data_IF_421155707590
#
_entry.id   IF_421155707590
#
_cell.length_a   1.000
_cell.length_b   1.000
_cell.length_c   1.000
_cell.angle_alpha   90.00
_cell.angle_beta   90.00
_cell.angle_gamma   90.00
#
_symmetry.space_group_name_H-M   'P 1'
#
loop_
_entity.id
_entity.type
_entity.pdbx_description
1 polymer ?
#
# COMPACT_ATOMS: atom_id res chain seq x y z
N UNK A 1 -4.11 -13.10 4.97
CA UNK A 1 -2.94 -13.44 4.45
C UNK A 1 -3.07 -13.39 2.79
N UNK A 2 -2.07 -12.57 2.51
CA UNK A 2 -2.41 -12.24 1.33
C UNK A 2 -2.21 -13.65 -0.09
N UNK A 3 -3.00 -13.53 -1.34
CA UNK A 3 -3.60 -14.54 -1.81
C UNK A 3 -2.43 -14.61 -3.43
N UNK A 4 -2.39 -15.54 -4.10
CA UNK A 4 -1.39 -15.63 -5.29
C UNK A 4 -2.00 -14.30 -6.17
N UNK A 5 -3.38 -13.81 -6.53
CA UNK A 5 -3.96 -13.00 -7.39
C UNK A 5 -3.39 -11.66 -6.54
N UNK A 6 -3.42 -11.30 -5.19
CA UNK A 6 -3.03 -10.07 -4.65
C UNK A 6 -1.16 -9.62 -4.87
N UNK A 7 -0.48 -10.32 -4.76
CA UNK A 7 0.81 -10.49 -5.47
C UNK A 7 1.36 -10.34 -6.49
N UNK A 8 0.20 -11.32 -7.40
CA UNK A 8 0.48 -10.81 -9.37
C UNK A 8 0.10 -9.43 -9.08
N UNK A 9 -1.27 -8.72 -8.51
CA UNK A 9 -1.11 -7.30 -8.83
C UNK A 9 -0.36 -6.46 -8.22
N UNK A 10 -0.01 -7.00 -6.97
CA UNK A 10 1.35 -6.26 -5.94
C UNK A 10 2.65 -5.64 -6.80
N UNK A 11 3.03 -7.11 -7.64
CA UNK A 11 4.28 -6.93 -8.80
C UNK A 11 3.67 -6.22 -9.62
N UNK A 12 2.19 -6.16 -10.21
CA UNK A 12 2.45 -5.55 -11.48
C UNK A 12 2.30 -3.84 -11.27
N UNK A 13 1.73 -3.49 -10.14
CA UNK A 13 1.33 -2.27 -10.13
C UNK A 13 2.56 -1.60 -9.56
N UNK A 14 3.56 -2.36 -8.69
CA UNK A 14 4.69 -1.43 -8.27
C UNK A 14 5.58 -2.04 -8.79
N UNK A 15 6.02 -2.82 -9.94
CA UNK A 15 7.04 -3.00 -10.65
C UNK A 15 7.82 -1.69 -11.47
N UNK A 16 8.57 -1.71 -10.70
CA UNK A 16 9.59 -0.31 -11.63
C UNK A 16 9.23 0.89 -10.57
N UNK A 17 8.71 1.01 -9.75
CA UNK A 17 8.17 2.22 -9.03
C UNK A 17 9.34 2.15 -7.70
N UNK A 18 9.83 3.54 -7.50
CA UNK A 18 10.74 3.47 -6.46
C UNK A 18 10.52 3.94 -4.87
N UNK A 19 10.58 3.54 -3.89
CA UNK A 19 10.23 4.17 -2.62
C UNK A 19 10.49 5.31 -2.47
N UNK A 20 9.43 5.92 -1.66
CA UNK A 20 9.65 7.35 -1.17
C UNK A 20 9.81 7.85 -0.25
N UNK A 21 8.85 7.42 0.68
CA UNK A 21 8.84 7.40 2.52
C UNK A 21 7.90 6.58 2.88
N UNK A 22 8.54 6.42 4.15
CA UNK A 22 7.31 5.71 4.77
C UNK A 22 6.02 7.07 5.98
N UNK A 23 5.21 7.13 6.17
CA UNK A 23 4.37 8.03 7.44
C UNK A 23 3.90 7.27 8.26
N UNK A 24 3.89 7.53 9.58
CA UNK A 24 2.89 7.08 10.44
C UNK A 24 1.58 7.88 10.76
N UNK A 25 0.87 6.87 10.99
CA UNK A 25 -0.59 7.19 10.85
C UNK A 25 -1.43 7.03 12.15
N UNK A 26 -2.63 7.05 12.70
CA UNK A 26 -3.54 6.80 13.62
C UNK A 26 -4.09 5.49 13.36
N UNK A 27 -3.58 4.62 12.55
CA UNK A 27 -4.10 3.32 12.15
C UNK A 27 -3.25 2.30 11.57
N UNK A 28 -2.11 2.51 11.88
CA UNK A 28 -0.55 1.98 11.38
C UNK A 28 0.58 2.89 10.34
N UNK A 29 0.94 2.26 9.57
CA UNK A 29 1.90 2.70 8.43
C UNK A 29 1.52 2.59 6.97
N UNK A 30 1.97 3.61 6.36
CA UNK A 30 1.59 3.61 5.00
C UNK A 30 3.54 3.71 4.49
N UNK A 31 3.56 2.80 3.34
CA UNK A 31 4.35 2.85 2.87
C UNK A 31 4.60 3.85 1.36
N UNK A 32 5.12 4.44 1.20
CA UNK A 32 4.72 6.21 -0.42
C UNK A 32 5.91 5.03 -1.40
N UNK A 33 5.71 5.06 -2.53
CA UNK A 33 6.00 5.02 -3.64
C UNK A 33 5.98 6.28 -5.02
N UNK A 34 6.69 6.26 -6.19
CA UNK A 34 6.55 7.21 -6.57
C UNK A 34 4.88 7.14 -7.23
N UNK A 35 4.43 7.83 -8.00
CA UNK A 35 3.13 7.98 -8.81
C UNK A 35 2.29 8.01 -7.87
N UNK A 36 2.15 8.59 -6.62
CA UNK A 36 1.47 8.05 -5.73
C UNK A 36 0.36 6.70 -4.95
N UNK A 37 1.35 5.44 -5.23
CA UNK A 37 0.97 4.23 -5.10
C UNK A 37 1.25 4.14 -3.52
N UNK A 38 0.35 3.68 -2.73
CA UNK A 38 0.84 2.93 -1.34
C UNK A 38 0.80 1.94 -0.33
N UNK A 39 1.20 1.48 0.19
CA UNK A 39 0.93 -0.10 0.93
C UNK A 39 0.58 0.72 2.11
N UNK A 40 -0.46 0.01 3.05
CA UNK A 40 -1.21 0.73 4.11
C UNK A 40 -0.96 -0.84 4.79
N UNK A 41 -0.20 -0.33 6.03
CA UNK A 41 -0.41 -2.09 6.89
C UNK A 41 -0.87 -1.12 8.14
N UNK A 42 -1.46 -2.26 8.75
CA UNK A 42 -2.73 -2.06 10.20
C UNK A 42 -1.55 -1.97 11.13
N UNK A 43 -1.66 -1.08 12.31
CA UNK A 43 -1.10 -0.76 13.79
C UNK A 43 -0.88 -2.15 14.77
N UNK A 44 -1.76 -3.13 13.59
CA UNK A 44 -1.77 -4.42 14.82
C UNK A 44 -0.45 -5.21 14.97
N UNK A 45 0.04 -4.66 13.83
CA UNK A 45 2.03 -5.13 13.44
C UNK A 45 2.41 -6.78 13.39
N UNK A 46 1.48 -7.25 13.21
CA UNK A 46 1.82 -8.75 13.33
C UNK A 46 2.42 -9.15 11.93
N UNK A 47 2.35 -8.63 10.80
CA UNK A 47 3.27 -8.93 9.48
C UNK A 47 2.00 -8.27 8.18
N UNK A 48 3.44 -7.81 7.12
CA UNK A 48 3.34 -7.16 6.12
C UNK A 48 1.97 -8.20 4.98
N UNK A 49 1.74 -9.23 5.46
CA UNK A 49 0.35 -9.87 4.64
C UNK A 49 -1.34 -9.08 4.90
N UNK A 50 -1.25 -8.23 6.13
CA UNK A 50 -2.05 -7.28 6.58
C UNK A 50 -2.46 -5.90 5.38
N UNK A 51 -1.56 -6.26 4.62
CA UNK A 51 -1.29 -4.85 4.22
C UNK A 51 -2.68 -5.14 2.56
N UNK A 52 -2.71 -3.33 2.65
CA UNK A 52 -3.69 -2.83 1.62
C UNK A 52 -3.12 -1.75 0.30
N UNK A 53 -3.21 -2.27 -0.52
CA UNK A 53 -2.21 -1.78 -1.93
C UNK A 53 -3.13 -0.57 -2.51
N UNK A 54 -3.05 0.86 -2.35
CA UNK A 54 -3.83 1.83 -2.87
C UNK A 54 -3.21 3.04 -3.47
N UNK A 55 -3.86 3.95 -4.12
CA UNK A 55 -3.42 4.99 -4.89
C UNK A 55 -4.07 6.74 -3.83
N UNK A 56 -3.18 7.48 -3.59
CA UNK A 56 -2.91 8.62 -2.79
C UNK A 56 -3.74 9.33 -3.97
N UNK A 57 -4.91 9.70 -3.63
CA UNK A 57 -5.46 10.79 -4.35
C UNK A 57 -5.10 12.33 -3.50
N UNK A 58 -5.00 13.09 -4.98
CA UNK A 58 -4.63 14.55 -3.99
C UNK A 58 -5.26 15.17 -3.04
N UNK A 59 -6.64 14.69 -2.20
CA UNK A 59 -7.53 15.43 -1.35
C UNK A 59 -6.79 14.41 0.22
N UNK A 60 -5.82 14.22 0.18
CA UNK A 60 -5.45 13.12 1.15
C UNK A 60 -6.23 11.72 1.28
N UNK A 61 -6.73 11.38 0.67
CA UNK A 61 -7.58 10.12 0.92
C UNK A 61 -6.82 9.04 0.09
N UNK A 62 -7.06 8.04 0.20
CA UNK A 62 -6.38 6.54 -0.21
C UNK A 62 -7.46 5.85 -0.59
N UNK A 63 -7.46 5.11 -2.09
CA UNK A 63 -8.51 4.77 -2.75
C UNK A 63 -7.87 2.96 -3.08
N UNK A 64 -8.19 2.09 -2.96
CA UNK A 64 -8.27 0.84 -3.13
C UNK A 64 -7.91 0.57 -4.34
N UNK A 65 -6.78 0.24 -5.02
CA UNK A 65 -6.71 -0.30 -6.15
C UNK A 65 -7.68 -1.03 -7.31
N UNK A 66 -8.65 -1.98 -6.08
CA UNK A 66 -9.51 -2.83 -7.01
C UNK A 66 -10.38 -2.84 -5.25
N UNK A 67 -11.55 -3.26 -6.16
CA UNK A 67 -12.90 -4.29 -5.30
C UNK A 67 -13.40 -5.06 -6.88
#
# INVERSE_FOLDING_TARGET
MINAEEIELYNKTLAGKQFKAVELTNEGYVIIFDDNYVIKIDGSGQDIFYSTLMIREPSYRYKEVWK
#
